data_IF_412504698880
#
_entry.id   IF_412504698880
#
_cell.length_a   1.000
_cell.length_b   1.000
_cell.length_c   1.000
_cell.angle_alpha   90.00
_cell.angle_beta   90.00
_cell.angle_gamma   90.00
#
_symmetry.space_group_name_H-M   'P 1'
#
loop_
_entity.id
_entity.type
_entity.pdbx_description
1 polymer ?
#
# COMPACT_ATOMS: atom_id res chain seq x y z
N UNK A 1 -10.21 -15.92 30.43
CA UNK A 1 -9.26 -14.69 30.39
C UNK A 1 -8.19 -15.29 29.64
N UNK A 2 -7.96 -16.66 29.38
CA UNK A 2 -6.99 -17.38 28.56
C UNK A 2 -7.30 -17.27 26.99
N UNK A 3 -8.55 -17.07 26.82
CA UNK A 3 -9.46 -17.17 25.05
C UNK A 3 -8.76 -16.03 24.82
N UNK A 4 -9.85 -15.37 25.65
CA UNK A 4 -9.24 -13.56 24.77
C UNK A 4 -8.01 -13.42 24.99
N UNK A 5 -7.09 -13.56 25.45
CA UNK A 5 -5.39 -13.26 25.03
C UNK A 5 -4.87 -14.10 23.87
N UNK A 6 -5.59 -15.59 23.40
CA UNK A 6 -5.27 -16.33 22.45
C UNK A 6 -5.44 -15.41 21.11
N UNK A 7 -7.04 -14.71 21.30
CA UNK A 7 -7.54 -14.17 20.42
C UNK A 7 -7.21 -13.03 19.84
N UNK A 8 -6.85 -12.31 21.14
CA UNK A 8 -6.02 -11.03 20.66
C UNK A 8 -4.91 -11.36 19.88
N UNK A 9 -3.73 -12.33 20.38
CA UNK A 9 -3.01 -12.81 19.95
C UNK A 9 -3.16 -13.20 18.34
N UNK A 10 -4.04 -13.96 18.18
CA UNK A 10 -4.67 -14.23 16.79
C UNK A 10 -4.87 -13.08 15.81
N UNK A 11 -5.57 -12.05 16.47
CA UNK A 11 -5.80 -10.98 15.81
C UNK A 11 -4.27 -10.03 15.52
N UNK A 12 -3.46 -9.82 16.52
CA UNK A 12 -2.15 -8.95 16.60
C UNK A 12 -1.19 -10.03 15.57
N UNK A 13 -1.10 -11.25 15.47
CA UNK A 13 -0.72 -11.64 14.30
C UNK A 13 -1.16 -11.91 13.06
N UNK A 14 -2.25 -11.53 12.55
CA UNK A 14 -2.83 -11.41 11.10
C UNK A 14 -2.56 -9.62 10.91
N UNK A 15 -2.69 -8.93 11.94
CA UNK A 15 -1.74 -7.62 11.86
C UNK A 15 -0.72 -7.00 11.60
N UNK A 16 0.29 -7.74 12.28
CA UNK A 16 1.63 -8.15 11.78
C UNK A 16 2.00 -8.53 10.39
N UNK A 17 1.29 -9.18 9.72
CA UNK A 17 1.29 -9.96 8.56
C UNK A 17 0.71 -9.27 7.58
N UNK A 18 -0.38 -8.66 7.52
CA UNK A 18 -0.77 -7.59 6.86
C UNK A 18 -0.10 -6.23 6.58
N UNK A 19 0.87 -5.64 8.26
CA UNK A 19 1.80 -4.80 8.46
C UNK A 19 2.92 -5.27 7.54
N UNK A 20 3.32 -6.15 7.58
CA UNK A 20 4.64 -6.71 6.43
C UNK A 20 4.23 -6.76 5.42
N UNK A 21 3.17 -7.25 4.94
CA UNK A 21 2.64 -6.73 3.35
C UNK A 21 2.54 -5.42 2.38
N UNK A 22 2.53 -4.64 3.49
CA UNK A 22 1.79 -2.92 2.86
C UNK A 22 4.05 -2.60 3.04
N UNK A 23 4.75 -3.19 3.80
CA UNK A 23 6.35 -2.46 4.06
C UNK A 23 6.86 -3.36 2.68
N UNK A 24 6.44 -4.51 2.22
CA UNK A 24 7.33 -4.92 1.12
C UNK A 24 6.42 -4.06 0.11
N UNK A 25 5.07 -3.82 0.05
CA UNK A 25 4.95 -2.78 -1.63
C UNK A 25 5.31 -1.72 -1.55
N UNK A 26 5.42 -0.81 0.07
CA UNK A 26 6.36 0.51 -0.15
C UNK A 26 7.59 0.44 -0.62
N UNK A 27 8.37 -0.63 0.12
CA UNK A 27 9.96 -1.10 -0.39
C UNK A 27 9.81 -1.39 -1.83
N UNK A 28 9.16 -2.03 -2.72
CA UNK A 28 8.54 -2.38 -3.88
C UNK A 28 8.76 -0.84 -4.93
N UNK A 29 7.67 -0.02 -4.02
CA UNK A 29 7.40 1.64 -4.73
C UNK A 29 8.71 2.22 -4.35
N UNK A 30 9.68 2.18 -3.10
CA UNK A 30 10.81 2.85 -3.28
C UNK A 30 12.01 2.70 -4.17
N UNK A 31 12.16 1.26 -4.03
CA UNK A 31 13.11 0.48 -5.38
C UNK A 31 13.00 1.82 -6.52
N UNK A 32 11.51 1.09 -7.35
CA UNK A 32 11.33 1.78 -8.19
C UNK A 32 11.53 3.28 -8.44
N UNK A 33 10.53 3.85 -7.63
CA UNK A 33 11.10 5.32 -7.79
C UNK A 33 12.89 6.08 -7.87
N UNK A 34 13.51 5.28 -6.80
CA UNK A 34 14.94 5.23 -6.94
C UNK A 34 15.21 4.84 -7.91
N UNK A 35 15.32 4.03 -9.02
CA UNK A 35 15.76 3.44 -10.35
C UNK A 35 14.82 4.79 -11.43
N UNK A 36 13.43 5.14 -11.45
CA UNK A 36 13.13 6.57 -11.84
C UNK A 36 14.07 7.56 -11.93
N UNK A 37 14.57 7.89 -10.70
CA UNK A 37 15.51 9.12 -10.28
C UNK A 37 16.62 8.52 -10.63
N UNK A 38 17.51 7.59 -11.30
CA UNK A 38 18.70 7.03 -10.97
C UNK A 38 18.91 7.49 -12.42
N UNK A 39 17.64 7.19 -13.23
CA UNK A 39 17.49 6.75 -14.83
C UNK A 39 17.24 8.15 -15.48
N UNK A 40 16.50 9.27 -14.60
CA UNK A 40 16.68 10.57 -15.03
C UNK A 40 17.74 11.22 -15.59
N UNK A 41 18.42 11.86 -16.32
CA UNK A 41 19.55 12.49 -16.52
C UNK A 41 19.93 13.96 -15.68
N UNK A 42 20.76 13.99 -15.11
CA UNK A 42 20.81 15.01 -14.20
C UNK A 42 21.20 16.12 -15.15
N UNK A 43 21.55 16.57 -16.34
CA UNK A 43 21.37 17.69 -17.35
C UNK A 43 21.20 16.98 -18.46
N UNK A 44 20.14 17.85 -19.68
CA UNK A 44 19.38 17.75 -20.53
C UNK A 44 18.85 16.30 -21.08
N UNK A 45 17.71 16.39 -20.39
CA UNK A 45 16.60 15.53 -20.32
C UNK A 45 16.24 15.21 -21.89
N UNK A 46 16.85 14.24 -22.73
CA UNK A 46 16.65 14.45 -24.28
C UNK A 46 15.21 13.23 -23.71
N UNK A 47 13.89 13.62 -24.12
CA UNK A 47 12.89 13.00 -23.94
C UNK A 47 12.43 13.55 -25.12
N UNK A 48 13.57 13.04 -26.70
CA UNK A 48 13.52 12.93 -27.38
C UNK A 48 11.95 13.56 -28.82
N UNK A 49 12.66 14.69 -28.07
CA UNK A 49 11.27 15.58 -28.53
C UNK A 49 10.30 15.99 -27.68
N UNK A 50 8.84 16.86 -28.45
CA UNK A 50 7.72 16.39 -28.02
C UNK A 50 7.19 14.92 -27.72
N UNK A 51 7.64 14.18 -28.48
CA UNK A 51 7.06 12.65 -28.61
C UNK A 51 7.56 12.02 -27.17
N UNK A 52 8.67 12.31 -26.89
CA UNK A 52 9.22 11.07 -25.80
C UNK A 52 8.68 11.99 -24.46
N UNK A 53 8.45 13.54 -24.90
CA UNK A 53 8.11 13.70 -23.11
C UNK A 53 6.43 13.38 -22.95
N UNK A 54 5.46 13.75 -23.84
CA UNK A 54 3.93 13.17 -23.62
C UNK A 54 4.33 11.52 -23.41
N UNK A 55 5.38 10.68 -23.83
CA UNK A 55 5.57 9.19 -23.44
C UNK A 55 5.85 9.20 -22.19
N UNK A 56 6.56 9.53 -21.18
CA UNK A 56 7.42 10.24 -20.38
C UNK A 56 6.35 10.70 -18.70
N UNK A 57 5.36 11.11 -19.67
CA UNK A 57 4.17 12.23 -19.00
C UNK A 57 3.05 10.74 -18.91
N UNK A 58 2.59 10.34 -20.06
CA UNK A 58 2.11 8.90 -19.42
C UNK A 58 2.10 8.09 -18.59
N UNK A 59 3.90 7.85 -18.76
CA UNK A 59 4.17 6.60 -17.85
C UNK A 59 4.10 7.11 -16.53
N UNK A 60 4.50 8.54 -15.96
CA UNK A 60 4.34 8.89 -14.92
C UNK A 60 2.81 8.89 -14.54
N UNK A 61 1.69 9.37 -15.39
CA UNK A 61 0.30 9.50 -15.04
C UNK A 61 -0.13 7.62 -14.46
N UNK A 62 0.38 6.63 -15.40
CA UNK A 62 0.41 5.22 -15.22
C UNK A 62 0.93 4.86 -14.14
N UNK A 63 1.37 5.73 -13.54
CA UNK A 63 2.39 5.05 -12.37
C UNK A 63 1.89 5.36 -11.05
N UNK A 64 1.36 6.99 -11.39
CA UNK A 64 0.27 7.52 -10.36
C UNK A 64 -1.02 6.89 -9.95
N UNK A 65 -1.39 6.64 -11.25
CA UNK A 65 -2.87 5.66 -11.28
C UNK A 65 -2.51 4.60 -10.37
N UNK A 66 -1.74 3.55 -10.85
CA UNK A 66 -1.32 2.51 -10.48
C UNK A 66 -1.31 2.85 -8.50
N UNK A 67 -0.58 4.12 -8.02
CA UNK A 67 -0.34 3.90 -7.12
C UNK A 67 -1.44 4.25 -6.23
N UNK A 68 -2.26 5.25 -6.53
CA UNK A 68 -3.49 5.40 -6.33
C UNK A 68 -4.62 4.34 -5.64
N UNK A 69 -4.09 2.98 -6.63
CA UNK A 69 -5.02 2.38 -6.73
C UNK A 69 -4.86 0.81 -5.90
N UNK A 70 -3.59 1.21 -5.62
CA UNK A 70 -3.13 0.18 -4.42
C UNK A 70 -3.70 0.92 -3.12
N UNK A 71 -3.38 2.29 -3.13
CA UNK A 71 -3.94 2.81 -1.58
C UNK A 71 -4.86 2.30 -1.31
N UNK A 72 -5.88 2.37 -2.11
CA UNK A 72 -7.32 1.78 -2.41
C UNK A 72 -7.97 0.77 -2.38
N UNK A 73 -7.06 -0.56 -2.03
CA UNK A 73 -6.87 -1.82 -1.95
C UNK A 73 -6.49 -1.98 -0.58
N UNK A 74 -5.52 -1.07 -0.05
CA UNK A 74 -4.93 -1.01 1.29
C UNK A 74 -6.29 -0.89 2.08
N UNK A 75 -7.09 0.30 1.57
CA UNK A 75 -7.98 0.76 2.36
C UNK A 75 -9.08 -0.26 2.41
N UNK A 76 -9.39 -0.74 1.41
CA UNK A 76 -10.37 -1.84 1.42
C UNK A 76 -10.27 -3.25 2.52
N UNK A 77 -8.74 -3.35 3.10
CA UNK A 77 -8.30 -3.97 3.77
C UNK A 77 -8.24 -4.00 5.16
N UNK A 78 -8.26 -2.68 5.10
CA UNK A 78 -8.24 -1.71 6.54
C UNK A 78 -9.36 -1.96 7.10
N UNK A 79 -10.25 -1.56 5.81
CA UNK A 79 -12.16 -1.29 6.41
C UNK A 79 -12.51 -2.86 6.71
N UNK A 80 -12.51 -3.92 5.99
CA UNK A 80 -12.86 -5.19 6.07
C UNK A 80 -12.32 -5.85 7.75
N UNK A 81 -10.56 -5.60 7.97
CA UNK A 81 -10.01 -5.63 9.85
C UNK A 81 -11.03 -4.85 10.62
N UNK A 82 -11.41 -3.81 10.40
CA UNK A 82 -11.92 -2.51 11.18
C UNK A 82 -13.77 -3.24 11.66
N UNK A 83 -13.79 -3.43 10.58
CA UNK A 83 -15.42 -4.24 10.45
C UNK A 83 -15.71 -5.19 11.05
N UNK A 84 -14.47 -6.56 11.52
CA UNK A 84 -14.57 -7.80 12.38
C UNK A 84 -14.05 -7.13 13.80
N UNK A 85 -12.99 -6.30 13.88
CA UNK A 85 -12.81 -5.79 15.10
C UNK A 85 -14.38 -5.24 15.96
N UNK A 86 -14.78 -4.20 15.41
CA UNK A 86 -16.04 -3.50 15.87
C UNK A 86 -17.16 -4.33 15.89
N UNK A 87 -17.46 -5.75 15.10
CA UNK A 87 -18.26 -6.81 15.29
C UNK A 87 -18.46 -7.53 16.63
N UNK A 88 -16.79 -7.52 16.77
CA UNK A 88 -16.58 -8.30 18.19
C UNK A 88 -16.25 -7.43 19.45
N UNK A 89 -16.31 -6.25 19.57
CA UNK A 89 -16.48 -5.17 20.50
C UNK A 89 -17.73 -5.22 20.59
N UNK A 90 -18.35 -5.35 19.91
CA UNK A 90 -20.23 -4.87 20.42
C UNK A 90 -20.48 -6.33 20.68
N UNK A 91 -20.13 -7.42 20.17
CA UNK A 91 -20.86 -8.58 20.69
C UNK A 91 -20.44 -8.79 22.06
N UNK A 92 -19.58 -8.27 22.81
CA UNK A 92 -19.16 -8.42 24.05
C UNK A 92 -20.02 -7.73 25.36
N UNK A 93 -21.04 -6.73 24.63
CA UNK A 93 -21.81 -5.80 25.11
C UNK A 93 -23.19 -6.61 25.86
N UNK A 94 -23.67 -7.73 24.91
CA UNK A 94 -24.83 -8.43 25.15
C UNK A 94 -24.65 -9.85 26.16
N UNK A 95 -23.31 -10.40 26.42
CA UNK A 95 -23.04 -11.08 27.59
C UNK A 95 -23.11 -10.65 29.17
#
# INVERSE_FOLDING_TARGET
MQSKIDEMLTHMSHSKQQMARVLDAERQVAVRMAQIIHDLPDEHPEFDGVSGLIENSSQINKSIISYLSSIADLQEALAETLNHVVKEMGSNEEE
#
